data_IF_524869902841
#
_entry.id   IF_524869902841
#
_cell.length_a   1.000
_cell.length_b   1.000
_cell.length_c   1.000
_cell.angle_alpha   90.00
_cell.angle_beta   90.00
_cell.angle_gamma   90.00
#
_symmetry.space_group_name_H-M   'P 1'
#
loop_
_entity.id
_entity.type
_entity.pdbx_description
1 polymer ?
#
# COMPACT_ATOMS: atom_id res chain seq x y z
N UNK A 1 13.01 -35.41 -8.42
CA UNK A 1 12.11 -34.91 -7.06
C UNK A 1 12.47 -33.36 -7.72
N UNK A 2 11.60 -32.49 -8.08
CA UNK A 2 12.01 -31.21 -8.19
C UNK A 2 10.66 -30.27 -7.49
N UNK A 3 10.66 -29.74 -6.45
CA UNK A 3 10.12 -29.32 -5.28
C UNK A 3 10.21 -27.88 -5.62
N UNK A 4 10.43 -27.22 -6.69
CA UNK A 4 10.35 -25.54 -6.91
C UNK A 4 9.63 -24.76 -7.67
N UNK A 5 8.31 -24.52 -7.43
CA UNK A 5 7.31 -23.93 -7.82
C UNK A 5 6.20 -23.18 -7.41
N UNK A 6 5.94 -23.44 -5.58
CA UNK A 6 5.30 -23.52 -4.46
C UNK A 6 5.51 -21.90 -3.99
N UNK A 7 6.42 -21.62 -3.82
CA UNK A 7 7.04 -20.16 -2.81
C UNK A 7 5.90 -18.98 -3.94
N UNK A 8 5.82 -18.79 -4.95
CA UNK A 8 5.81 -17.62 -5.34
C UNK A 8 4.12 -17.54 -5.80
N UNK A 9 3.61 -18.51 -5.70
CA UNK A 9 2.01 -18.70 -5.16
C UNK A 9 1.17 -18.39 -4.36
N UNK A 10 2.19 -18.91 -2.74
CA UNK A 10 1.82 -18.27 -1.67
C UNK A 10 1.71 -16.83 -0.99
N UNK A 11 2.62 -16.25 -1.73
CA UNK A 11 3.22 -15.14 -1.65
C UNK A 11 2.07 -13.81 -2.08
N UNK A 12 1.09 -14.41 -2.71
CA UNK A 12 -0.05 -13.52 -3.52
C UNK A 12 -1.25 -14.07 -3.06
N UNK A 13 -1.29 -14.89 -2.09
CA UNK A 13 -2.72 -15.53 -1.54
C UNK A 13 -2.10 -14.57 -0.18
N UNK A 14 -1.23 -14.59 0.25
CA UNK A 14 -0.78 -14.07 2.10
C UNK A 14 -1.00 -12.68 2.00
N UNK A 15 -0.60 -11.81 1.03
CA UNK A 15 0.01 -10.27 0.76
C UNK A 15 -1.76 -10.03 0.50
N UNK A 16 -2.97 -10.59 0.04
CA UNK A 16 -4.22 -9.55 0.12
C UNK A 16 -4.92 -10.34 0.77
N UNK A 17 -4.81 -11.38 1.59
CA UNK A 17 -5.02 -11.39 3.35
C UNK A 17 -4.64 -10.71 4.24
N UNK A 18 -3.65 -10.03 4.44
CA UNK A 18 -2.56 -8.73 5.21
C UNK A 18 -3.50 -7.36 4.46
N UNK A 19 -3.46 -7.42 3.33
CA UNK A 19 -4.41 -6.15 3.04
C UNK A 19 -5.73 -5.78 3.13
N UNK A 20 -6.17 -6.79 3.03
CA UNK A 20 -7.78 -6.86 4.23
C UNK A 20 -7.93 -6.92 5.45
N UNK A 21 -6.91 -8.01 5.64
CA UNK A 21 -6.98 -7.40 7.38
C UNK A 21 -6.74 -5.79 7.80
N UNK A 22 -5.72 -5.55 6.92
CA UNK A 22 -5.09 -4.18 7.71
C UNK A 22 -6.15 -3.13 7.17
N UNK A 23 -7.33 -3.26 5.99
CA UNK A 23 -8.19 -2.41 6.30
C UNK A 23 -9.30 -2.30 6.98
N UNK A 24 -9.80 -3.77 7.25
CA UNK A 24 -10.83 -4.18 8.57
C UNK A 24 -10.33 -3.73 9.88
N UNK A 25 -9.13 -3.77 10.21
CA UNK A 25 -8.65 -3.30 11.19
C UNK A 25 -8.99 -1.74 11.12
N UNK A 26 -8.27 -0.96 10.17
CA UNK A 26 -8.14 0.51 10.14
C UNK A 26 -9.91 0.83 10.37
N UNK A 27 -10.74 0.10 9.42
CA UNK A 27 -12.15 0.47 9.59
C UNK A 27 -12.82 0.54 10.88
N UNK A 28 -12.81 -0.86 12.00
CA UNK A 28 -12.98 -0.78 13.09
C UNK A 28 -12.13 -0.16 14.27
N UNK A 29 -10.55 0.99 13.70
CA UNK A 29 -10.39 1.92 14.50
C UNK A 29 -10.89 3.10 14.31
N UNK A 30 -11.27 3.54 13.16
CA UNK A 30 -12.09 4.62 12.53
C UNK A 30 -13.15 4.90 13.59
N UNK A 31 -14.28 2.98 13.19
CA UNK A 31 -15.34 3.47 13.87
C UNK A 31 -15.52 3.47 15.21
N UNK A 32 -14.70 2.79 16.08
CA UNK A 32 -14.09 2.81 17.62
C UNK A 32 -13.91 4.40 18.13
N UNK A 33 -13.59 5.51 16.94
CA UNK A 33 -13.59 6.96 17.95
C UNK A 33 -14.55 7.74 18.13
N UNK A 34 -14.87 7.51 19.47
CA UNK A 34 -15.84 8.72 20.16
C UNK A 34 -15.28 9.83 20.17
N UNK A 35 -14.24 10.02 21.10
CA UNK A 35 -13.33 11.28 21.59
C UNK A 35 -12.78 12.01 20.24
N UNK A 36 -13.12 13.76 20.53
CA UNK A 36 -12.36 14.50 19.33
C UNK A 36 -10.53 14.21 19.54
N UNK A 37 -9.93 13.79 20.54
CA UNK A 37 -8.86 13.74 20.15
C UNK A 37 -8.25 12.16 19.61
N UNK A 38 -9.19 11.09 20.12
CA UNK A 38 -8.96 10.06 18.98
C UNK A 38 -9.51 10.49 17.31
N UNK A 39 -10.00 10.75 17.26
CA UNK A 39 -10.54 11.65 15.95
C UNK A 39 -9.60 12.13 15.60
N UNK A 40 -8.51 13.08 16.33
CA UNK A 40 -7.65 13.87 15.49
C UNK A 40 -6.34 12.95 15.40
N UNK A 41 -6.16 11.87 16.29
CA UNK A 41 -5.03 10.79 15.96
C UNK A 41 -5.57 9.96 14.96
N UNK A 42 -6.43 9.94 14.60
CA UNK A 42 -6.83 8.66 13.30
C UNK A 42 -6.78 9.32 12.38
N UNK A 43 -7.34 10.89 11.97
CA UNK A 43 -6.61 11.99 10.99
C UNK A 43 -5.52 11.92 10.66
N UNK A 44 -4.64 12.35 11.78
CA UNK A 44 -3.09 11.91 11.32
C UNK A 44 -2.30 10.51 10.63
N UNK A 45 -3.14 9.98 11.68
CA UNK A 45 -2.58 8.42 11.07
C UNK A 45 -3.23 7.90 9.85
N UNK A 46 -4.02 8.34 9.34
CA UNK A 46 -4.72 8.27 7.77
C UNK A 46 -3.91 9.03 6.75
N UNK A 47 -3.69 10.11 7.32
CA UNK A 47 -2.65 11.26 6.57
C UNK A 47 -1.51 11.24 6.32
N UNK A 48 -0.78 10.50 7.67
CA UNK A 48 0.77 10.15 7.38
C UNK A 48 0.96 8.66 6.62
N UNK A 49 0.00 7.67 6.91
CA UNK A 49 -0.19 6.63 6.04
C UNK A 49 0.05 6.59 4.58
N UNK A 50 -0.92 7.86 4.14
CA UNK A 50 -1.39 8.29 2.55
C UNK A 50 0.18 8.46 2.27
N UNK A 51 0.92 9.63 3.06
CA UNK A 51 1.95 10.43 2.31
C UNK A 51 3.15 9.12 2.86
N UNK A 52 3.18 8.43 3.27
CA UNK A 52 4.72 7.34 3.63
C UNK A 52 4.17 6.49 1.91
N UNK A 53 3.09 5.94 2.02
CA UNK A 53 2.78 4.70 0.81
C UNK A 53 2.79 5.78 -0.66
N UNK A 54 3.03 7.16 -0.76
CA UNK A 54 2.91 7.59 -2.20
C UNK A 54 4.63 8.04 -1.88
N UNK A 55 5.02 8.38 -1.13
CA UNK A 55 6.56 8.13 -0.52
C UNK A 55 7.68 7.06 -1.39
N UNK A 56 7.02 6.27 -0.92
CA UNK A 56 7.64 4.51 -1.32
C UNK A 56 7.47 3.95 -2.83
N UNK A 57 6.22 4.85 -3.26
CA UNK A 57 5.92 4.20 -4.69
C UNK A 57 6.50 5.17 -5.33
N UNK A 58 6.91 6.32 -5.17
CA UNK A 58 8.34 7.54 -5.91
C UNK A 58 9.17 6.80 -6.09
N UNK A 59 9.64 6.26 -4.79
CA UNK A 59 11.13 6.01 -4.57
C UNK A 59 11.04 4.48 -5.34
N UNK A 60 10.19 3.33 -5.43
CA UNK A 60 10.36 2.29 -6.40
C UNK A 60 9.83 2.62 -7.84
N UNK A 61 9.57 3.42 -8.26
CA UNK A 61 9.66 4.42 -9.53
C UNK A 61 10.67 4.96 -9.81
N UNK A 62 11.48 5.42 -9.32
CA UNK A 62 13.21 5.96 -9.34
C UNK A 62 13.96 4.41 -9.47
N UNK A 63 13.72 3.53 -8.16
CA UNK A 63 14.52 2.61 -8.85
C UNK A 63 14.39 2.28 -9.80
N UNK A 64 12.73 1.89 -10.44
CA UNK A 64 13.23 0.91 -11.97
C UNK A 64 12.91 1.74 -12.65
N UNK A 65 13.44 3.41 -12.90
CA UNK A 65 14.11 3.95 -13.61
C UNK A 65 15.53 3.93 -14.02
N UNK A 66 16.14 3.46 -12.40
CA UNK A 66 17.65 3.56 -12.58
C UNK A 66 18.12 1.71 -12.95
N UNK A 67 16.90 1.19 -13.24
CA UNK A 67 17.35 -0.57 -13.69
C UNK A 67 17.60 -0.50 -14.97
N UNK A 68 19.39 -0.06 -15.32
CA UNK A 68 19.79 -0.69 -16.10
C UNK A 68 21.03 -1.90 -15.79
N UNK A 69 20.36 -3.24 -17.08
CA UNK A 69 21.65 -4.12 -17.06
C UNK A 69 21.85 -4.97 -18.07
N UNK A 70 22.72 -5.62 -18.05
CA UNK A 70 23.59 -6.45 -19.45
C UNK A 70 22.37 -7.36 -20.24
N UNK A 71 21.48 -7.85 -19.27
CA UNK A 71 20.10 -8.59 -19.54
C UNK A 71 18.82 -7.90 -19.79
N UNK A 72 18.92 -7.64 -21.00
CA UNK A 72 17.57 -6.50 -21.25
C UNK A 72 16.14 -7.06 -20.95
N UNK A 73 15.85 -7.82 -21.38
CA UNK A 73 14.61 -9.19 -20.62
C UNK A 73 14.48 -9.12 -19.10
N UNK A 74 15.60 -9.54 -18.43
CA UNK A 74 15.44 -9.26 -16.62
C UNK A 74 15.02 -8.23 -16.66
N UNK A 75 15.49 -6.80 -17.01
CA UNK A 75 15.32 -5.62 -16.11
C UNK A 75 14.24 -5.22 -16.55
N UNK A 76 14.03 -5.52 -17.92
CA UNK A 76 12.69 -5.20 -18.18
C UNK A 76 11.34 -5.98 -17.47
N UNK A 77 11.60 -6.88 -17.01
CA UNK A 77 10.76 -7.67 -16.14
C UNK A 77 10.86 -7.00 -14.32
N UNK A 78 11.80 -6.76 -13.95
CA UNK A 78 12.11 -6.15 -12.98
C UNK A 78 11.08 -4.95 -12.68
N UNK A 79 11.89 -3.89 -13.62
CA UNK A 79 11.15 -2.42 -13.63
C UNK A 79 9.48 -2.59 -14.01
N UNK A 80 9.20 -3.92 -14.92
CA UNK A 80 7.71 -3.79 -14.76
C UNK A 80 7.16 -3.77 -13.29
N UNK A 81 7.71 -5.58 -12.51
CA UNK A 81 7.32 -5.25 -11.30
C UNK A 81 7.35 -4.26 -9.99
N UNK A 82 8.68 -3.62 -10.67
CA UNK A 82 8.20 -1.99 -9.29
C UNK A 82 7.16 -1.37 -10.19
N UNK A 83 7.17 -1.24 -10.95
CA UNK A 83 5.99 0.21 -11.75
C UNK A 83 5.02 -0.77 -10.96
N UNK A 84 4.50 -1.67 -10.87
CA UNK A 84 3.53 -2.73 -10.83
C UNK A 84 3.47 -2.70 -9.15
N UNK A 85 3.92 -2.70 -8.18
CA UNK A 85 4.07 -2.39 -7.21
C UNK A 85 3.96 -0.67 -6.92
N UNK A 86 4.63 0.30 -7.20
CA UNK A 86 4.25 1.53 -7.32
C UNK A 86 3.04 1.98 -7.12
N UNK A 87 1.95 1.16 -8.75
CA UNK A 87 0.93 2.10 -8.76
C UNK A 87 -0.55 0.94 -7.45
N UNK A 88 0.16 0.43 -7.42
CA UNK A 88 -0.12 -0.54 -5.77
C UNK A 88 -0.35 -0.02 -4.81
N UNK A 89 0.62 0.75 -4.52
CA UNK A 89 0.73 1.70 -2.92
C UNK A 89 -0.32 2.87 -3.87
N UNK A 90 0.14 3.60 -4.94
CA UNK A 90 -0.83 4.72 -4.76
C UNK A 90 -1.87 4.71 -4.66
N UNK A 91 -2.97 3.25 -5.37
CA UNK A 91 -4.18 2.87 -5.02
C UNK A 91 -4.45 2.93 -3.64
N UNK A 92 -3.35 2.27 -2.65
CA UNK A 92 -3.34 2.55 -1.50
C UNK A 92 -3.49 3.64 -0.29
N UNK A 93 -2.52 4.40 -1.01
CA UNK A 93 -2.79 5.99 -0.38
C UNK A 93 -3.88 6.65 -0.87
N UNK A 94 -4.60 6.49 -1.95
CA UNK A 94 -5.51 6.85 -2.69
C UNK A 94 -7.05 6.61 -1.58
N UNK A 95 -7.12 5.39 -1.37
CA UNK A 95 -8.32 4.91 -0.31
C UNK A 95 -7.78 5.59 0.97
N UNK A 96 -6.49 5.94 1.59
CA UNK A 96 -6.39 5.84 2.93
C UNK A 96 -6.82 7.71 2.59
N UNK A 97 -6.70 8.31 1.90
CA UNK A 97 -7.27 9.74 1.52
C UNK A 97 -8.89 9.93 1.97
N UNK A 98 -9.58 8.88 0.84
CA UNK A 98 -10.73 9.24 0.57
C UNK A 98 -11.48 8.70 1.91
N UNK A 99 -10.87 7.71 2.71
CA UNK A 99 -11.70 6.97 4.22
C UNK A 99 -11.21 8.30 4.93
N UNK A 100 -9.75 9.29 5.06
CA UNK A 100 -9.60 10.39 4.92
C UNK A 100 -10.88 11.58 5.32
N UNK A 101 -11.15 12.12 4.14
CA UNK A 101 -12.42 12.87 3.29
C UNK A 101 -13.48 12.48 4.39
N UNK A 102 -13.45 11.32 4.32
CA UNK A 102 -15.18 10.58 4.66
C UNK A 102 -14.88 10.79 6.28
N UNK A 103 -14.15 10.41 6.94
CA UNK A 103 -14.30 10.62 8.30
C UNK A 103 -14.07 11.90 8.70
N UNK A 104 -13.44 12.75 8.42
CA UNK A 104 -13.61 14.36 8.45
C UNK A 104 -14.97 14.87 8.24
N UNK A 105 -15.52 14.53 6.91
CA UNK A 105 -17.11 14.52 7.16
C UNK A 105 -17.82 14.12 8.08
N UNK A 106 -17.72 13.13 8.39
CA UNK A 106 -18.85 12.37 9.45
C UNK A 106 -18.42 12.75 11.42
N UNK A 107 -17.20 13.54 11.14
CA UNK A 107 -16.44 14.08 12.55
C UNK A 107 -17.06 15.71 12.83
N UNK A 108 -18.04 15.99 11.99
CA UNK A 108 -18.03 17.73 11.99
C UNK A 108 -19.60 17.44 12.63
#
# INVERSE_FOLDING_TARGET
MYWFGRAEFLHRFFSVSEEEEARLLEKALVESAVTPGQKQAIANYLKATAIAKRARANELRELAKLSRGEKFLQARVRKEKLFKIADSLDRQADRHETTLKEFQIESH
#
